data_IF_451053568889
#
_entry.id   IF_451053568889
#
_cell.length_a   1.000
_cell.length_b   1.000
_cell.length_c   1.000
_cell.angle_alpha   90.00
_cell.angle_beta   90.00
_cell.angle_gamma   90.00
#
_symmetry.space_group_name_H-M   'P 1'
#
loop_
_entity.id
_entity.type
_entity.pdbx_description
1 polymer ?
#
# COMPACT_ATOMS: atom_id res chain seq x y z
N UNK A 1 49.27 -1.64 -41.21
CA UNK A 1 48.41 -0.10 -42.07
C UNK A 1 47.43 -0.71 -41.53
N UNK A 2 46.75 -0.60 -40.58
CA UNK A 2 45.80 0.43 -39.54
C UNK A 2 44.13 0.25 -40.49
N UNK A 3 43.50 -1.21 -39.26
CA UNK A 3 42.32 -0.78 -39.10
C UNK A 3 42.01 0.61 -38.97
N UNK A 4 40.31 0.46 -39.24
CA UNK A 4 39.40 1.97 -38.83
C UNK A 4 37.72 1.36 -38.58
N UNK A 5 38.06 0.08 -37.79
CA UNK A 5 36.24 -0.03 -36.87
C UNK A 5 36.22 1.36 -36.00
N UNK A 6 34.86 1.91 -36.72
CA UNK A 6 34.45 3.00 -36.27
C UNK A 6 33.96 2.40 -34.49
N UNK A 7 33.99 3.76 -33.53
CA UNK A 7 33.86 2.83 -32.34
C UNK A 7 31.61 3.09 -32.01
N UNK A 8 31.48 1.96 -32.08
CA UNK A 8 30.05 2.05 -31.71
C UNK A 8 30.09 3.11 -29.95
N UNK A 9 29.24 3.76 -30.44
CA UNK A 9 28.98 4.52 -28.55
C UNK A 9 28.20 3.61 -27.55
N UNK A 10 29.38 2.92 -27.00
CA UNK A 10 29.00 2.04 -25.96
C UNK A 10 28.11 3.26 -24.91
N UNK A 11 26.91 2.78 -24.07
CA UNK A 11 26.64 3.57 -23.54
C UNK A 11 27.35 2.94 -22.18
N UNK A 12 27.40 3.73 -21.53
CA UNK A 12 28.83 3.80 -20.16
C UNK A 12 27.57 3.47 -19.37
N UNK A 13 28.13 1.81 -18.98
CA UNK A 13 27.80 1.40 -17.97
C UNK A 13 27.82 2.30 -16.48
N UNK A 14 26.63 2.77 -16.01
CA UNK A 14 26.88 3.99 -14.86
C UNK A 14 27.29 3.26 -13.45
N UNK A 15 28.19 3.32 -13.26
CA UNK A 15 29.01 2.58 -11.89
C UNK A 15 28.17 2.82 -10.90
N UNK A 16 27.62 2.39 -10.32
CA UNK A 16 26.80 1.72 -9.22
C UNK A 16 27.36 2.43 -7.94
N UNK A 17 26.96 3.90 -7.33
CA UNK A 17 27.65 4.43 -6.35
C UNK A 17 28.32 3.45 -5.30
N UNK A 18 29.00 3.08 -4.53
CA UNK A 18 29.65 2.44 -3.47
C UNK A 18 28.12 1.96 -2.60
N UNK A 19 28.33 0.66 -1.97
CA UNK A 19 26.81 -0.04 -2.05
C UNK A 19 26.51 0.36 -0.34
N UNK A 20 27.55 1.34 -0.09
CA UNK A 20 27.13 1.75 1.38
C UNK A 20 26.40 3.32 1.39
N UNK A 21 27.19 3.94 0.45
CA UNK A 21 26.72 5.48 0.27
C UNK A 21 25.42 5.75 -0.17
N UNK A 22 25.13 5.01 -1.20
CA UNK A 22 24.11 4.97 -1.98
C UNK A 22 22.62 4.40 -0.46
N UNK A 23 22.79 3.53 0.32
CA UNK A 23 22.26 3.51 0.75
C UNK A 23 21.44 4.39 1.89
N UNK A 24 23.28 5.16 2.67
CA UNK A 24 23.05 5.71 3.45
C UNK A 24 22.39 7.40 2.85
N UNK A 25 22.30 7.42 1.48
CA UNK A 25 21.88 8.87 0.94
C UNK A 25 20.42 8.82 1.49
N UNK A 26 19.84 7.22 0.55
CA UNK A 26 18.55 7.43 0.53
C UNK A 26 17.54 7.16 1.80
N UNK A 27 18.50 7.02 3.25
CA UNK A 27 18.13 6.90 4.50
C UNK A 27 18.00 8.81 4.82
N UNK A 28 19.13 9.31 4.56
CA UNK A 28 19.06 10.62 4.73
C UNK A 28 17.99 10.93 4.23
N UNK A 29 17.65 10.95 2.92
CA UNK A 29 16.82 11.77 2.11
C UNK A 29 15.40 11.24 2.76
N UNK A 30 15.12 10.38 2.69
CA UNK A 30 13.57 9.89 3.87
C UNK A 30 13.70 10.41 4.98
N UNK A 31 14.68 10.69 5.68
CA UNK A 31 14.75 11.08 7.13
C UNK A 31 14.27 12.57 6.87
N UNK A 32 15.20 13.32 6.12
CA UNK A 32 14.40 14.77 5.67
C UNK A 32 13.09 14.84 5.25
N UNK A 33 12.90 14.23 4.08
CA UNK A 33 11.48 14.42 3.67
C UNK A 33 10.27 14.15 4.57
N UNK A 34 10.66 13.20 5.39
CA UNK A 34 9.48 13.27 6.34
C UNK A 34 9.67 14.14 7.66
N UNK A 35 10.91 14.63 8.04
CA UNK A 35 11.16 15.88 8.82
C UNK A 35 10.41 17.24 8.41
N UNK A 36 10.52 17.56 6.60
CA UNK A 36 9.99 18.57 6.27
C UNK A 36 7.78 18.62 5.96
N UNK A 37 7.87 16.73 5.72
CA UNK A 37 6.36 16.69 5.73
C UNK A 37 5.88 17.05 7.03
N UNK A 38 6.28 16.17 8.30
CA UNK A 38 5.89 16.36 9.13
C UNK A 38 5.62 17.95 9.86
N UNK A 39 6.36 18.87 9.25
CA UNK A 39 6.74 20.08 9.84
C UNK A 39 5.80 21.07 8.96
N UNK A 40 4.97 20.61 7.55
CA UNK A 40 4.53 21.34 6.72
C UNK A 40 2.82 21.24 7.25
N UNK A 41 2.66 19.60 8.37
CA UNK A 41 1.19 19.62 9.01
C UNK A 41 0.50 19.03 8.24
N UNK A 42 -0.98 19.37 8.11
CA UNK A 42 -1.95 19.10 7.95
C UNK A 42 -2.40 20.34 7.16
N UNK A 43 -3.32 20.31 5.86
CA UNK A 43 -3.24 21.43 5.02
C UNK A 43 -4.69 21.17 4.63
N UNK A 44 -5.88 21.58 4.57
CA UNK A 44 -6.86 22.14 4.46
C UNK A 44 -7.22 22.46 3.10
N UNK A 45 -8.06 22.01 1.95
CA UNK A 45 -8.33 22.54 0.48
C UNK A 45 -10.05 22.28 0.60
N UNK A 46 -10.96 23.49 0.39
CA UNK A 46 -12.59 23.05 -0.31
C UNK A 46 -12.74 22.67 -2.13
N UNK A 47 -12.76 21.51 -2.52
CA UNK A 47 -13.10 21.34 -3.76
C UNK A 47 -14.87 21.27 -3.71
N UNK A 48 -15.31 21.91 -4.31
CA UNK A 48 -16.85 21.92 -4.31
C UNK A 48 -17.51 21.75 -3.00
N UNK A 49 -18.54 21.13 -2.55
CA UNK A 49 -18.98 20.95 -1.44
C UNK A 49 -18.28 20.31 -0.48
N UNK A 50 -17.21 19.75 -0.74
CA UNK A 50 -16.46 18.68 0.04
C UNK A 50 -15.23 19.45 0.71
N UNK A 51 -14.55 19.55 1.83
CA UNK A 51 -13.41 19.68 2.01
C UNK A 51 -12.70 18.20 2.00
N UNK A 52 -11.63 18.56 1.35
CA UNK A 52 -10.04 17.72 1.32
C UNK A 52 -9.11 17.74 2.15
N UNK A 53 -8.62 16.99 3.04
CA UNK A 53 -7.39 17.18 3.71
C UNK A 53 -6.37 16.55 3.57
N UNK A 54 -4.90 17.53 3.35
CA UNK A 54 -3.85 16.51 2.74
C UNK A 54 -3.22 16.52 4.07
N UNK A 55 -2.78 15.41 4.60
CA UNK A 55 -1.62 15.21 5.61
C UNK A 55 -0.28 15.55 5.60
N UNK A 56 0.48 15.42 6.32
CA UNK A 56 2.24 15.31 5.94
C UNK A 56 2.70 13.87 5.28
N UNK A 57 1.95 12.43 5.34
CA UNK A 57 2.29 11.35 4.90
C UNK A 57 2.10 11.71 3.26
N UNK A 58 0.84 12.71 2.99
CA UNK A 58 0.82 12.72 1.37
C UNK A 58 1.70 13.50 0.49
N UNK A 59 2.13 14.93 1.47
CA UNK A 59 3.01 15.78 1.17
C UNK A 59 4.32 14.36 1.15
N UNK A 60 4.74 13.60 1.74
CA UNK A 60 5.69 13.33 2.05
C UNK A 60 6.26 12.11 0.75
N UNK A 61 4.78 11.34 0.23
CA UNK A 61 5.04 10.94 -0.99
C UNK A 61 5.01 11.56 -2.37
N UNK A 62 4.30 13.26 -2.55
CA UNK A 62 4.44 13.55 -3.32
C UNK A 62 5.86 14.35 -3.50
N UNK A 63 6.52 14.58 -2.02
CA UNK A 63 7.93 15.35 -2.01
C UNK A 63 9.08 13.80 -3.02
N UNK A 64 8.29 12.57 -2.67
CA UNK A 64 9.52 11.63 -2.19
C UNK A 64 9.43 11.44 -4.22
N UNK A 65 7.97 11.34 -4.52
CA UNK A 65 8.40 11.14 -5.80
C UNK A 65 8.68 11.96 -7.08
N UNK A 66 8.98 13.60 -6.72
CA UNK A 66 8.92 14.58 -7.52
C UNK A 66 10.90 14.56 -7.46
N UNK A 67 11.15 13.93 -6.07
CA UNK A 67 12.44 13.83 -6.11
C UNK A 67 13.44 12.71 -6.56
N UNK A 68 12.89 11.65 -6.58
CA UNK A 68 13.21 10.89 -7.34
C UNK A 68 12.84 10.72 -9.14
N UNK A 69 12.19 11.57 -9.28
CA UNK A 69 11.63 11.66 -11.21
C UNK A 69 12.88 13.09 -11.38
N UNK A 70 13.04 13.90 -10.60
CA UNK A 70 14.39 15.38 -10.84
C UNK A 70 15.75 14.38 -10.70
N UNK A 71 15.67 13.39 -10.09
CA UNK A 71 17.41 12.98 -10.06
C UNK A 71 18.11 13.24 -11.16
N UNK A 72 17.63 12.93 -12.20
CA UNK A 72 18.47 13.24 -13.78
C UNK A 72 19.12 14.62 -13.52
N UNK A 73 18.74 15.73 -13.15
CA UNK A 73 19.05 16.84 -12.65
C UNK A 73 19.59 17.60 -11.31
N UNK A 74 19.31 16.52 -10.82
CA UNK A 74 20.56 16.71 -9.44
C UNK A 74 21.74 16.48 -9.30
N UNK A 75 22.66 16.60 -8.48
CA UNK A 75 24.08 16.89 -7.91
C UNK A 75 24.55 15.29 -7.89
N UNK A 76 25.40 14.60 -8.05
CA UNK A 76 25.18 12.93 -7.90
C UNK A 76 24.89 13.16 -6.71
N UNK A 77 25.57 13.95 -5.44
CA UNK A 77 25.40 13.59 -3.62
C UNK A 77 23.76 13.33 -3.45
N UNK A 78 22.92 14.19 -4.25
CA UNK A 78 21.41 14.23 -4.17
C UNK A 78 20.42 13.08 -4.92
N UNK A 79 21.39 12.91 -5.80
CA UNK A 79 20.67 11.79 -6.52
C UNK A 79 20.16 10.36 -6.33
N UNK A 80 18.86 10.20 -6.50
CA UNK A 80 18.39 8.89 -5.91
C UNK A 80 18.08 8.16 -7.43
N UNK A 81 18.78 7.30 -8.07
CA UNK A 81 18.79 6.84 -9.12
C UNK A 81 18.25 5.84 -8.94
N UNK A 82 17.61 4.65 -10.08
CA UNK A 82 16.86 3.84 -10.44
C UNK A 82 17.03 2.08 -9.20
N UNK A 83 18.51 2.32 -9.19
CA UNK A 83 18.84 1.22 -8.35
C UNK A 83 18.50 1.30 -7.04
N UNK A 84 18.25 2.60 -6.47
CA UNK A 84 17.83 2.92 -4.96
C UNK A 84 16.56 3.09 -5.06
N UNK A 85 15.56 3.73 -6.03
CA UNK A 85 14.41 3.77 -6.15
C UNK A 85 13.95 2.27 -5.77
N UNK A 86 14.49 1.07 -6.96
CA UNK A 86 14.11 -0.14 -6.52
C UNK A 86 14.42 -0.38 -4.86
N UNK A 87 15.49 -0.59 -4.78
CA UNK A 87 15.78 -0.53 -3.54
C UNK A 87 14.88 0.07 -2.31
N UNK A 88 14.32 1.21 -2.81
CA UNK A 88 13.39 1.97 -2.09
C UNK A 88 12.01 1.24 -1.60
N UNK A 89 11.43 0.14 -3.08
CA UNK A 89 10.64 -0.23 -2.72
C UNK A 89 10.95 -1.77 -2.20
N UNK A 90 12.10 -2.46 -2.41
CA UNK A 90 12.14 -3.67 -1.35
C UNK A 90 12.78 -2.97 0.59
N UNK A 91 12.90 -1.83 0.91
CA UNK A 91 13.15 -1.21 2.19
C UNK A 91 11.46 -0.67 2.46
N UNK A 92 10.11 -0.32 1.40
CA UNK A 92 9.60 -0.90 1.98
C UNK A 92 8.56 -1.32 2.33
N UNK A 93 8.70 -2.95 1.23
CA UNK A 93 8.01 -4.51 1.93
C UNK A 93 8.75 -4.60 3.25
N UNK A 94 10.29 -4.77 3.40
CA UNK A 94 10.64 -4.81 4.84
C UNK A 94 10.16 -4.20 6.22
N UNK A 95 9.95 -2.46 5.90
CA UNK A 95 9.33 -1.51 6.72
C UNK A 95 7.90 -1.42 7.02
N UNK A 96 7.36 -2.05 6.13
CA UNK A 96 5.63 -2.10 6.49
C UNK A 96 5.93 -3.22 7.10
N UNK A 97 6.60 -4.36 7.96
CA UNK A 97 6.65 -5.26 8.72
C UNK A 97 6.02 -4.43 10.18
N UNK A 98 7.07 -3.46 11.07
CA UNK A 98 7.07 -2.67 11.50
C UNK A 98 5.44 -2.01 11.89
N UNK A 99 4.78 -1.49 11.02
CA UNK A 99 3.36 -0.74 10.86
C UNK A 99 2.67 -2.04 10.57
N UNK A 100 2.37 -3.16 10.24
CA UNK A 100 1.63 -4.43 10.20
C UNK A 100 1.92 -4.57 12.01
N UNK A 101 2.51 -4.61 12.55
CA UNK A 101 2.93 -5.29 14.07
C UNK A 101 2.42 -3.64 15.14
N UNK A 102 2.33 -2.71 14.77
CA UNK A 102 1.51 -1.62 14.96
C UNK A 102 -0.15 -1.51 15.47
N UNK A 103 -0.17 -2.14 13.43
CA UNK A 103 -1.89 -2.48 13.45
C UNK A 103 -2.25 -3.45 14.19
N UNK A 104 -1.61 -4.56 14.41
CA UNK A 104 -2.03 -6.01 14.83
C UNK A 104 -1.67 -5.66 16.79
N UNK A 105 -1.25 -4.89 17.34
CA UNK A 105 -1.39 -4.56 18.45
C UNK A 105 -2.35 -3.22 18.81
N UNK A 106 -2.52 -2.54 17.65
CA UNK A 106 -3.66 -1.82 17.85
C UNK A 106 -5.29 -2.74 18.02
N UNK A 107 -4.99 -3.74 17.16
CA UNK A 107 -6.37 -4.72 17.07
C UNK A 107 -6.18 -5.53 18.43
N UNK A 108 -5.60 -5.88 18.60
CA UNK A 108 -5.27 -6.64 20.50
C UNK A 108 -5.23 -5.86 21.52
N UNK A 109 -5.26 -4.51 21.12
CA UNK A 109 -5.68 -3.68 22.51
C UNK A 109 -7.32 -3.47 22.79
N UNK A 110 -7.80 -3.10 21.58
CA UNK A 110 -9.12 -2.91 21.05
C UNK A 110 -10.21 -4.00 20.66
N UNK A 111 -9.94 -5.35 21.12
CA UNK A 111 -10.82 -6.34 21.31
C UNK A 111 -11.81 -5.88 21.21
N UNK A 112 -12.59 -5.59 22.51
CA UNK A 112 -13.83 -5.24 22.34
C UNK A 112 -14.51 -4.53 21.21
N UNK A 113 -13.99 -3.64 20.82
CA UNK A 113 -14.21 -2.52 19.52
C UNK A 113 -14.39 -3.57 18.25
N UNK A 114 -13.16 -4.32 17.95
CA UNK A 114 -13.07 -4.99 16.61
C UNK A 114 -14.43 -6.15 17.05
N UNK A 115 -14.47 -7.07 18.05
CA UNK A 115 -15.79 -7.78 18.61
C UNK A 115 -17.26 -7.29 18.02
N UNK A 116 -17.57 -5.85 18.69
CA UNK A 116 -18.94 -4.88 18.40
C UNK A 116 -18.81 -4.68 16.55
N UNK A 117 -17.43 -4.44 15.83
CA UNK A 117 -17.81 -4.45 14.36
C UNK A 117 -18.06 -6.03 13.83
N UNK A 118 -18.11 -7.07 14.73
CA UNK A 118 -18.92 -8.23 14.39
C UNK A 118 -18.82 -8.73 13.01
N UNK A 119 -19.75 -9.17 12.46
CA UNK A 119 -20.27 -9.61 11.07
C UNK A 119 -20.07 -8.59 10.01
N UNK A 120 -20.48 -7.01 10.59
CA UNK A 120 -19.30 -6.08 9.33
C UNK A 120 -17.80 -6.08 9.10
N UNK A 121 -17.53 -6.65 9.93
CA UNK A 121 -15.89 -7.05 9.48
C UNK A 121 -15.76 -8.72 8.97
N UNK A 122 -16.10 -9.06 8.76
CA UNK A 122 -16.64 -10.72 8.41
C UNK A 122 -17.12 -10.33 6.55
N UNK A 123 -17.85 -9.24 6.76
CA UNK A 123 -18.73 -9.66 5.28
C UNK A 123 -18.06 -8.19 4.22
N UNK A 124 -17.42 -7.25 5.45
CA UNK A 124 -16.82 -6.29 4.32
C UNK A 124 -16.03 -7.06 3.19
N UNK A 125 -15.29 -7.98 3.23
CA UNK A 125 -14.52 -8.82 2.63
C UNK A 125 -14.93 -8.77 0.93
N UNK A 126 -16.64 -8.99 0.90
CA UNK A 126 -17.76 -9.57 0.09
C UNK A 126 -17.62 -7.96 -0.67
N UNK A 127 -17.75 -6.62 -0.21
CA UNK A 127 -18.13 -5.22 0.14
C UNK A 127 -16.59 -5.23 -1.20
N UNK A 128 -15.66 -5.47 -0.18
CA UNK A 128 -14.29 -5.45 -1.45
C UNK A 128 -14.19 -5.73 -2.56
N UNK A 129 -14.41 -7.09 -2.94
CA UNK A 129 -14.85 -8.18 -4.30
C UNK A 129 -15.81 -7.28 -4.63
N UNK A 130 -17.18 -7.09 -4.33
CA UNK A 130 -18.08 -6.88 -5.01
C UNK A 130 -18.37 -5.66 -5.69
N UNK A 131 -17.61 -4.61 -4.97
CA UNK A 131 -17.24 -3.12 -4.97
C UNK A 131 -16.46 -3.22 -6.26
N UNK A 132 -15.17 -3.84 -6.24
CA UNK A 132 -14.65 -4.10 -7.74
C UNK A 132 -15.33 -4.38 -8.88
N UNK A 133 -15.98 -5.79 -8.96
CA UNK A 133 -16.43 -6.03 -9.73
C UNK A 133 -17.69 -5.55 -10.47
N UNK A 134 -18.62 -4.83 -9.84
CA UNK A 134 -19.86 -4.23 -10.46
C UNK A 134 -19.54 -2.94 -10.69
N UNK A 135 -18.25 -2.00 -10.20
CA UNK A 135 -18.06 -0.99 -10.72
C UNK A 135 -16.64 -1.07 -11.60
N UNK A 136 -16.08 -1.67 -11.14
CA UNK A 136 -14.41 -1.91 -11.93
C UNK A 136 -14.80 -2.44 -13.35
N UNK A 137 -15.55 -3.25 -13.65
CA UNK A 137 -15.60 -4.48 -14.41
C UNK A 137 -16.78 -3.63 -15.86
N UNK A 138 -17.50 -3.20 -15.15
CA UNK A 138 -18.35 -2.81 -16.99
C UNK A 138 -17.93 -1.27 -16.92
N UNK A 139 -17.26 -0.96 -16.18
CA UNK A 139 -16.49 0.60 -16.60
C UNK A 139 -14.85 0.19 -18.12
N UNK A 140 -14.75 -1.40 -17.17
CA UNK A 140 -13.62 -1.83 -18.00
C UNK A 140 -13.87 -2.02 -19.45
N UNK A 141 -15.48 -2.65 -19.64
CA UNK A 141 -16.03 -2.90 -20.95
C UNK A 141 -16.39 -2.03 -21.44
N UNK A 142 -16.97 -0.74 -20.89
CA UNK A 142 -17.31 0.45 -21.45
C UNK A 142 -16.36 1.33 -21.86
N UNK A 143 -14.66 1.13 -21.72
CA UNK A 143 -13.93 1.87 -22.15
C UNK A 143 -13.37 0.68 -23.36
N UNK A 144 -13.79 -0.56 -23.53
CA UNK A 144 -12.72 -1.80 -24.39
C UNK A 144 -12.04 -2.30 -24.19
N UNK A 145 -11.81 -1.97 -22.79
CA UNK A 145 -11.37 -3.55 -22.29
C UNK A 145 -11.63 -4.72 -22.29
N UNK A 146 -11.28 -5.16 -22.51
CA UNK A 146 -11.87 -7.13 -22.59
C UNK A 146 -11.06 -7.76 -21.67
N UNK A 147 -10.44 -8.72 -22.03
CA UNK A 147 -9.70 -9.64 -21.49
C UNK A 147 -8.99 -9.53 -20.09
N UNK A 148 -8.10 -8.29 -20.76
CA UNK A 148 -7.40 -7.54 -19.32
C UNK A 148 -8.10 -6.82 -18.24
N UNK A 149 -9.21 -6.27 -18.38
CA UNK A 149 -10.72 -5.86 -17.55
C UNK A 149 -10.79 -7.24 -16.40
N UNK A 150 -10.35 -8.47 -16.63
CA UNK A 150 -10.55 -9.70 -15.85
C UNK A 150 -9.12 -9.83 -14.78
N UNK A 151 -8.40 -9.58 -15.15
CA UNK A 151 -6.95 -9.07 -14.77
C UNK A 151 -7.18 -7.89 -13.54
N UNK A 152 -7.55 -6.95 -14.33
CA UNK A 152 -7.51 -5.57 -13.08
C UNK A 152 -8.64 -5.53 -11.98
N UNK A 153 -9.60 -6.49 -12.51
CA UNK A 153 -11.01 -6.21 -12.14
C UNK A 153 -11.68 -6.79 -10.53
N UNK A 154 -10.68 -7.96 -10.45
CA UNK A 154 -10.72 -9.35 -10.05
C UNK A 154 -10.22 -8.88 -8.25
N UNK A 155 -9.62 -7.66 -8.06
CA UNK A 155 -8.79 -7.49 -6.68
C UNK A 155 -8.02 -6.30 -7.70
N UNK A 156 -7.75 -5.23 -6.24
CA UNK A 156 -7.39 -4.08 -6.45
C UNK A 156 -5.47 -4.67 -6.88
N UNK A 157 -4.98 -5.51 -7.56
CA UNK A 157 -3.78 -5.97 -7.77
C UNK A 157 -2.94 -6.11 -7.25
N UNK A 158 -2.70 -6.04 -6.07
CA UNK A 158 -1.99 -6.90 -5.19
C UNK A 158 -0.48 -8.16 -5.36
N UNK A 159 0.09 -8.36 -4.88
CA UNK A 159 1.34 -9.33 -5.28
C UNK A 159 0.81 -10.62 -5.27
N UNK A 160 -0.33 -10.84 -4.22
CA UNK A 160 -0.67 -12.71 -4.04
C UNK A 160 -1.37 -12.53 -5.62
N UNK A 161 -2.42 -10.90 -5.99
CA UNK A 161 -2.78 -11.38 -7.25
C UNK A 161 -2.04 -11.36 -8.63
N UNK A 162 -1.07 -10.89 -8.53
CA UNK A 162 -0.16 -11.15 -9.31
C UNK A 162 0.51 -13.13 -9.79
N UNK A 163 0.40 -13.41 -8.64
CA UNK A 163 0.86 -14.85 -8.13
C UNK A 163 -0.35 -15.68 -9.03
N UNK A 164 -1.31 -15.19 -8.76
CA UNK A 164 -2.91 -15.89 -8.57
C UNK A 164 -2.77 -16.26 -10.30
N UNK A 165 -2.74 -15.14 -11.06
CA UNK A 165 -2.72 -14.76 -12.25
C UNK A 165 -1.65 -15.28 -13.49
N UNK A 166 -0.69 -15.13 -12.82
CA UNK A 166 0.82 -15.52 -12.95
C UNK A 166 0.91 -17.49 -12.92
N UNK A 167 0.06 -18.25 -12.80
CA UNK A 167 -0.11 -19.43 -12.28
C UNK A 167 -1.21 -20.17 -13.01
N UNK A 168 -2.33 -19.38 -13.39
CA UNK A 168 -3.51 -19.65 -13.76
C UNK A 168 -3.29 -19.65 -15.44
N UNK A 169 -3.40 -18.12 -15.77
CA UNK A 169 -3.28 -17.46 -17.22
C UNK A 169 -2.00 -17.30 -17.42
N UNK A 170 -0.55 -17.16 -16.82
CA UNK A 170 0.80 -16.70 -17.61
C UNK A 170 0.86 -14.94 -17.25
N UNK A 171 1.50 -14.47 -17.19
CA UNK A 171 1.61 -13.34 -17.02
C UNK A 171 1.76 -12.46 -18.62
N UNK A 172 2.18 -13.13 -19.36
CA UNK A 172 2.46 -12.70 -20.80
C UNK A 172 0.81 -13.05 -21.43
N UNK A 173 -0.49 -13.52 -20.75
CA UNK A 173 -1.88 -13.28 -20.92
C UNK A 173 -2.38 -12.18 -21.36
N UNK A 174 -3.48 -11.88 -21.13
CA UNK A 174 -4.31 -10.22 -21.53
C UNK A 174 -4.36 -10.60 -19.93
N UNK A 175 -5.04 -11.29 -19.16
CA UNK A 175 -5.29 -11.15 -17.68
C UNK A 175 -3.90 -10.99 -16.94
N UNK A 176 -2.80 -11.41 -17.64
CA UNK A 176 -1.13 -11.18 -16.54
C UNK A 176 -1.39 -9.92 -17.17
N UNK A 177 -1.66 -9.13 -18.52
CA UNK A 177 -1.15 -7.69 -18.45
C UNK A 177 -1.86 -6.50 -17.86
N UNK A 178 -3.58 -6.68 -17.25
CA UNK A 178 -4.35 -6.41 -16.54
C UNK A 178 -3.94 -5.89 -15.21
N UNK A 179 -3.37 -6.81 -14.90
CA UNK A 179 -3.30 -7.47 -12.94
C UNK A 179 -1.73 -6.51 -13.06
N UNK A 180 -0.92 -6.25 -13.79
CA UNK A 180 0.28 -5.79 -13.84
C UNK A 180 -0.29 -4.42 -13.57
N UNK A 181 -0.66 -3.81 -15.02
CA UNK A 181 -1.21 -2.75 -15.28
C UNK A 181 -2.10 -1.79 -13.75
N UNK A 182 -3.08 -2.88 -13.46
CA UNK A 182 -3.46 -2.81 -11.79
C UNK A 182 -2.74 -2.49 -10.87
N UNK A 183 -1.60 -3.72 -10.78
CA UNK A 183 -0.61 -3.60 -9.53
C UNK A 183 0.50 -2.15 -9.76
N UNK A 184 1.01 -1.60 -10.74
CA UNK A 184 1.22 -0.19 -11.04
C UNK A 184 0.92 0.54 -10.95
N UNK A 185 -0.60 1.17 -11.47
CA UNK A 185 -1.36 1.54 -11.11
C UNK A 185 -1.22 2.19 -9.75
N UNK A 186 -1.94 1.13 -8.81
CA UNK A 186 -2.03 1.27 -7.47
C UNK A 186 -0.82 1.45 -6.84
N UNK A 187 0.76 1.46 -7.08
CA UNK A 187 1.43 1.58 -6.28
C UNK A 187 1.86 3.03 -6.94
N UNK A 188 1.83 3.15 -7.90
CA UNK A 188 1.83 5.25 -8.60
C UNK A 188 0.86 5.92 -8.18
N UNK A 189 -0.30 5.70 -8.27
CA UNK A 189 -1.54 6.59 -7.91
C UNK A 189 -2.33 5.97 -6.32
N UNK A 190 -2.28 4.82 -6.46
CA UNK A 190 -3.38 4.54 -5.44
C UNK A 190 -3.38 4.67 -4.00
N UNK A 191 -2.55 5.19 -3.34
CA UNK A 191 -2.53 5.79 -2.10
C UNK A 191 -3.01 7.44 -2.04
N UNK A 192 -2.35 8.10 -2.92
CA UNK A 192 -2.95 9.59 -3.33
C UNK A 192 -4.23 9.19 -3.36
N UNK A 193 -4.44 8.47 -4.48
CA UNK A 193 -5.96 8.57 -5.28
C UNK A 193 -7.09 7.95 -3.82
N UNK A 194 -6.85 7.33 -3.18
CA UNK A 194 -7.24 6.97 -1.84
C UNK A 194 -7.64 7.34 -0.81
N UNK A 195 -6.62 8.29 -0.56
CA UNK A 195 -7.00 9.66 0.84
C UNK A 195 -7.93 10.62 -0.10
N UNK A 196 -7.58 11.06 -1.57
CA UNK A 196 -8.54 12.00 -1.88
C UNK A 196 -10.12 11.93 -1.96
N UNK A 197 -10.04 10.39 -2.10
CA UNK A 197 -11.69 9.65 -2.68
C UNK A 197 -12.22 9.57 -0.73
N UNK A 198 -11.54 9.17 -0.07
CA UNK A 198 -11.81 8.69 1.45
C UNK A 198 -12.10 10.05 2.12
N UNK A 199 -11.36 11.04 2.08
CA UNK A 199 -11.37 12.52 2.62
C UNK A 199 -12.57 13.03 1.92
N UNK A 200 -12.62 13.05 0.87
CA UNK A 200 -14.00 13.47 -0.15
C UNK A 200 -15.30 13.12 0.44
N UNK A 201 -15.16 11.49 0.49
CA UNK A 201 -16.66 10.77 0.73
C UNK A 201 -16.64 10.96 2.41
N UNK A 202 -15.71 11.29 3.34
CA UNK A 202 -15.94 11.42 4.89
C UNK A 202 -16.57 12.94 4.97
N UNK A 203 -16.02 13.80 4.07
CA UNK A 203 -16.43 15.33 3.94
C UNK A 203 -18.35 15.41 3.54
N UNK A 204 -18.62 14.16 3.47
CA UNK A 204 -20.29 14.36 2.73
C UNK A 204 -20.78 13.86 4.10
N UNK A 205 -20.47 13.75 5.13
CA UNK A 205 -21.28 12.86 5.98
C UNK A 205 -22.53 11.74 5.84
N UNK A 206 -21.80 10.83 4.84
CA UNK A 206 -23.60 9.95 4.78
C UNK A 206 -23.24 8.97 5.34
N UNK A 207 -21.90 8.78 5.32
CA UNK A 207 -21.86 7.13 5.91
C UNK A 207 -21.20 7.20 7.69
N UNK A 208 -20.99 6.54 8.48
CA UNK A 208 -21.06 6.43 9.52
C UNK A 208 -19.57 6.21 9.97
N UNK A 209 -18.16 7.09 10.50
CA UNK A 209 -16.81 6.69 10.14
C UNK A 209 -16.45 5.39 10.30
N UNK A 210 -16.74 4.78 11.39
CA UNK A 210 -16.53 3.41 11.74
C UNK A 210 -16.67 2.35 10.24
N UNK A 211 -17.89 2.57 9.63
CA UNK A 211 -18.03 2.05 7.74
C UNK A 211 -16.88 2.29 7.28
N UNK A 212 -16.55 4.01 7.18
CA UNK A 212 -15.65 4.34 6.06
C UNK A 212 -14.13 3.67 6.91
N UNK A 213 -13.78 3.54 7.87
CA UNK A 213 -12.52 2.93 8.18
C UNK A 213 -12.70 1.80 8.22
N UNK A 214 -13.88 1.16 8.08
CA UNK A 214 -13.51 -0.90 7.53
C UNK A 214 -13.36 -0.65 5.85
N UNK A 215 -14.10 0.19 4.98
CA UNK A 215 -14.02 0.37 3.79
C UNK A 215 -12.31 1.03 3.43
N UNK A 216 -11.81 1.33 4.09
CA UNK A 216 -10.23 1.88 4.24
C UNK A 216 -9.50 0.77 4.54
N UNK A 217 -9.77 -0.55 5.16
CA UNK A 217 -9.10 -1.58 5.01
C UNK A 217 -8.87 -2.29 3.82
N UNK A 218 -8.36 -1.80 2.62
CA UNK A 218 -8.37 -2.36 1.27
C UNK A 218 -7.35 -3.56 0.85
N UNK A 219 -6.68 -3.83 2.00
CA UNK A 219 -5.49 -5.12 1.69
C UNK A 219 -4.16 -3.91 1.30
N UNK A 220 -4.18 -3.07 1.49
CA UNK A 220 -2.33 -2.35 1.57
C UNK A 220 -2.13 -1.27 2.75
N UNK A 221 -1.90 -1.63 3.55
CA UNK A 221 -1.02 -0.87 4.68
C UNK A 221 -1.10 0.60 4.12
N UNK A 222 -0.14 0.93 2.59
CA UNK A 222 -0.59 2.56 2.26
C UNK A 222 -1.30 3.34 2.22
N UNK A 223 -2.26 2.65 1.18
CA UNK A 223 -3.78 2.99 0.70
C UNK A 223 -4.63 2.72 2.23
N UNK A 224 -4.41 2.33 2.90
CA UNK A 224 -5.25 2.24 4.28
C UNK A 224 -4.66 3.66 5.31
N UNK A 225 -3.63 3.80 5.16
CA UNK A 225 -2.71 4.76 5.98
C UNK A 225 -2.92 6.09 5.64
N UNK A 226 -3.21 6.23 4.39
CA UNK A 226 -3.89 7.23 3.22
C UNK A 226 -5.54 7.83 3.74
N UNK A 227 -5.93 6.53 3.60
CA UNK A 227 -7.68 6.49 4.03
C UNK A 227 -7.88 7.12 5.09
N UNK A 228 -7.24 6.27 5.97
CA UNK A 228 -7.43 6.63 7.85
C UNK A 228 -6.82 7.82 8.24
N UNK A 229 -6.15 8.22 7.62
CA UNK A 229 -5.00 9.33 8.14
C UNK A 229 -6.35 10.86 7.55
N UNK A 230 -7.24 10.81 6.41
CA UNK A 230 -7.82 11.37 5.77
C UNK A 230 -9.18 11.45 6.56
N UNK A 231 -9.93 10.33 6.79
CA UNK A 231 -10.95 10.08 7.75
C UNK A 231 -10.74 10.68 9.13
N UNK A 232 -9.54 10.47 9.82
CA UNK A 232 -9.84 10.59 11.31
C UNK A 232 -9.81 12.33 11.67
N UNK A 233 -9.04 12.54 10.24
CA UNK A 233 -9.09 14.62 10.27
C UNK A 233 -10.14 15.22 10.06
N UNK A 234 -10.99 14.33 9.20
CA UNK A 234 -12.87 14.84 9.35
C UNK A 234 -13.43 14.46 10.63
N UNK A 235 -13.41 13.81 11.67
CA UNK A 235 -14.04 13.17 12.56
C UNK A 235 -13.14 14.09 14.32
N UNK A 236 -14.08 14.05 15.14
CA UNK A 236 -13.76 14.32 16.67
C UNK A 236 -12.02 13.29 16.93
N UNK A 237 -11.38 13.70 17.60
CA UNK A 237 -9.77 13.05 18.12
C UNK A 237 -9.99 12.47 18.59
N UNK A 238 -11.22 11.53 19.84
CA UNK A 238 -11.54 10.88 20.32
C UNK A 238 -12.15 9.94 19.44
N UNK A 239 -12.27 9.51 18.66
CA UNK A 239 -12.97 8.60 17.21
C UNK A 239 -11.71 8.13 17.11
N UNK A 240 -10.47 8.90 16.95
CA UNK A 240 -9.44 8.19 16.56
C UNK A 240 -8.77 6.55 16.56
N UNK A 241 -8.68 6.63 18.17
CA UNK A 241 -8.32 5.11 18.38
C UNK A 241 -9.00 3.91 17.93
N UNK A 242 -10.66 4.37 18.05
CA UNK A 242 -11.64 3.15 17.36
C UNK A 242 -11.53 3.15 16.06
N UNK A 243 -11.64 3.94 14.97
CA UNK A 243 -11.15 3.87 13.85
C UNK A 243 -10.21 3.59 13.15
N UNK A 244 -9.18 3.84 13.94
CA UNK A 244 -7.88 2.88 13.43
C UNK A 244 -7.43 1.65 13.39
N UNK A 245 -7.87 1.36 15.15
CA UNK A 245 -8.25 -0.10 15.40
C UNK A 245 -9.68 -0.67 14.33
N UNK A 246 -10.50 -0.23 13.50
CA UNK A 246 -11.23 -1.02 12.92
C UNK A 246 -10.63 -1.72 11.80
N UNK A 247 -10.01 0.16 11.22
CA UNK A 247 -9.49 -0.17 9.58
C UNK A 247 -8.66 -1.18 9.77
N UNK A 248 -7.50 -1.05 10.77
CA UNK A 248 -6.79 -2.08 11.12
C UNK A 248 -7.03 -3.48 11.32
N UNK A 249 -8.22 -3.83 11.62
CA UNK A 249 -8.61 -5.17 11.47
C UNK A 249 -9.41 -5.28 9.94
N UNK A 250 -9.73 -4.88 9.56
CA UNK A 250 -9.99 -4.70 8.49
C UNK A 250 -9.23 -4.86 7.42
N UNK A 251 -8.17 -3.97 7.22
CA UNK A 251 -6.82 -4.57 6.56
C UNK A 251 -6.02 -5.54 6.82
N UNK A 252 -5.38 -5.50 8.27
CA UNK A 252 -5.00 -7.35 8.11
C UNK A 252 -5.64 -8.60 8.10
N UNK A 253 -6.78 -8.31 8.13
CA UNK A 253 -8.06 -9.34 7.50
C UNK A 253 -7.91 -9.86 6.20
N UNK A 254 -7.96 -8.44 5.16
CA UNK A 254 -8.31 -8.34 3.69
C UNK A 254 -6.57 -8.81 3.53
N UNK A 255 -5.83 -8.68 3.84
CA UNK A 255 -4.32 -9.06 3.76
C UNK A 255 -4.04 -11.02 3.99
N UNK A 256 -4.74 -10.87 4.62
CA UNK A 256 -4.82 -12.49 5.15
C UNK A 256 -5.90 -13.42 4.30
N UNK A 257 -7.26 -13.30 4.26
CA UNK A 257 -8.00 -13.87 3.70
C UNK A 257 -8.51 -13.88 2.36
N UNK A 258 -8.02 -12.39 1.96
CA UNK A 258 -8.52 -11.64 0.65
C UNK A 258 -7.25 -12.60 -0.30
N UNK A 259 -6.66 -12.87 -0.21
CA UNK A 259 -6.00 -14.15 -1.17
C UNK A 259 -6.63 -15.15 -1.53
N UNK A 260 -7.08 -15.89 -0.41
CA UNK A 260 -7.99 -16.69 -0.77
C UNK A 260 -9.14 -16.68 -1.32
N UNK A 261 -9.94 -15.19 -0.82
CA UNK A 261 -10.93 -14.62 -1.04
C UNK A 261 -11.09 -14.54 -3.14
N UNK A 262 -9.75 -13.56 -3.38
CA UNK A 262 -9.39 -13.69 -4.88
C UNK A 262 -9.38 -15.19 -5.73
N UNK A 263 -9.04 -16.03 -5.29
CA UNK A 263 -8.57 -16.72 -5.81
C UNK A 263 -9.64 -18.02 -6.07
N UNK A 264 -10.32 -18.10 -4.90
CA UNK A 264 -11.29 -19.02 -4.80
C UNK A 264 -13.38 -18.58 -5.28
N UNK A 265 -13.24 -17.22 -5.29
CA UNK A 265 -14.23 -16.55 -5.05
C UNK A 265 -14.23 -15.53 -6.51
N UNK A 266 -13.37 -14.14 -6.17
CA UNK A 266 -13.72 -12.96 -6.86
C UNK A 266 -13.21 -13.27 -8.05
N UNK A 267 -11.93 -13.80 -8.36
CA UNK A 267 -11.56 -14.16 -9.61
C UNK A 267 -12.79 -15.46 -10.63
N UNK A 268 -13.25 -16.27 -10.32
CA UNK A 268 -14.11 -17.52 -10.80
C UNK A 268 -15.20 -16.34 -11.10
N UNK A 269 -15.69 -15.34 -10.02
CA UNK A 269 -17.30 -15.07 -10.24
C UNK A 269 -17.11 -13.25 -11.82
N UNK A 270 -15.90 -12.96 -11.18
CA UNK A 270 -15.36 -12.11 -12.44
C UNK A 270 -15.08 -12.34 -13.85
N UNK A 271 -14.47 -13.80 -14.04
CA UNK A 271 -14.43 -14.46 -15.19
C UNK A 271 -16.34 -14.78 -15.69
N UNK A 272 -16.93 -15.33 -14.89
CA UNK A 272 -18.41 -15.82 -14.86
C UNK A 272 -19.56 -14.00 -15.07
N UNK A 273 -19.16 -12.74 -14.77
CA UNK A 273 -19.27 -11.82 -14.96
C UNK A 273 -19.15 -11.43 -16.45
N UNK A 274 -17.93 -11.95 -16.22
CA UNK A 274 -17.26 -10.64 -17.98
C UNK A 274 -17.95 -11.57 -18.94
N UNK A 275 -18.15 -12.88 -18.96
CA UNK A 275 -18.41 -13.67 -19.79
C UNK A 275 -19.84 -13.59 -20.72
N UNK A 276 -20.42 -12.68 -19.15
CA UNK A 276 -22.14 -12.33 -19.35
C UNK A 276 -22.56 -10.71 -19.72
N UNK A 277 -21.70 -10.29 -19.25
CA UNK A 277 -21.85 -8.47 -19.80
C UNK A 277 -21.02 -8.24 -20.72
N UNK A 278 -19.24 -8.56 -21.64
CA UNK A 278 -19.03 -8.19 -22.42
C UNK A 278 -19.59 -8.36 -23.99
N UNK A 279 -20.95 -9.26 -24.14
CA UNK A 279 -21.44 -9.86 -25.39
C UNK A 279 -22.71 -8.46 -25.10
N UNK A 280 -22.87 -7.70 -24.47
CA UNK A 280 -23.60 -6.37 -23.98
C UNK A 280 -22.79 -4.83 -24.23
N UNK A 281 -22.03 -5.00 -23.13
CA UNK A 281 -21.28 -4.03 -23.15
C UNK A 281 -20.20 -3.41 -23.55
N UNK A 282 -19.61 -4.37 -24.59
CA UNK A 282 -18.39 -4.97 -25.39
C UNK A 282 -18.75 -4.25 -26.69
N UNK A 283 -19.91 -4.30 -27.17
CA UNK A 283 -20.41 -3.52 -28.41
C UNK A 283 -19.46 -2.75 -28.99
N UNK A 284 -19.38 -1.55 -28.01
CA UNK A 284 -19.42 -0.09 -28.42
C UNK A 284 -17.80 0.51 -28.57
N UNK A 285 -16.90 -0.62 -28.61
CA UNK A 285 -15.49 -0.05 -28.77
C UNK A 285 -14.16 -0.98 -29.73
N UNK A 286 -13.81 0.06 -30.33
CA UNK A 286 -12.82 -0.67 -31.00
C UNK A 286 -11.38 -0.70 -31.07
N UNK A 287 -11.45 -0.65 -29.22
CA UNK A 287 -9.94 -0.92 -28.57
C UNK A 287 -9.35 -2.26 -28.89
N UNK A 288 -8.38 -2.26 -28.95
CA UNK A 288 -7.26 -3.50 -29.23
C UNK A 288 -6.23 -3.59 -28.21
N UNK A 289 -6.24 -5.35 -27.65
CA UNK A 289 -5.37 -5.70 -26.82
C UNK A 289 -3.69 -5.00 -26.96
N UNK A 290 -3.58 -4.44 -28.12
CA UNK A 290 -2.29 -4.12 -28.46
C UNK A 290 -1.91 -2.65 -27.79
N UNK A 291 -2.80 -1.69 -28.03
CA UNK A 291 -3.48 -0.48 -27.37
C UNK A 291 -3.17 -0.47 -26.13
N UNK A 292 -2.38 -1.39 -25.14
CA UNK A 292 -2.07 -1.46 -23.80
C UNK A 292 -0.83 -1.43 -23.35
N UNK A 293 -0.38 -1.15 -24.49
CA UNK A 293 1.33 -1.04 -24.98
C UNK A 293 2.69 -2.90 -25.37
N UNK A 294 3.54 -2.76 -25.35
CA UNK A 294 3.90 -3.70 -25.47
C UNK A 294 3.84 -5.01 -24.39
N UNK A 295 4.19 -5.95 -24.18
CA UNK A 295 3.91 -7.30 -23.37
C UNK A 295 4.43 -6.80 -22.20
N UNK A 296 3.98 -6.44 -20.97
CA UNK A 296 4.41 -5.75 -20.29
C UNK A 296 5.12 -7.00 -18.80
N UNK A 297 5.12 -8.19 -19.54
CA UNK A 297 5.50 -9.51 -18.76
C UNK A 297 6.96 -9.21 -18.47
N UNK A 298 7.84 -8.55 -19.35
CA UNK A 298 8.96 -8.43 -18.80
C UNK A 298 9.53 -7.84 -17.81
N UNK A 299 8.47 -6.86 -17.30
CA UNK A 299 8.95 -6.05 -16.77
C UNK A 299 8.35 -6.30 -14.70
N UNK A 300 7.61 -7.78 -15.15
CA UNK A 300 7.32 -8.28 -13.91
C UNK A 300 8.16 -9.36 -12.99
N UNK A 301 8.96 -9.25 -13.85
CA UNK A 301 10.70 -9.56 -13.23
C UNK A 301 11.42 -8.50 -12.39
N UNK A 302 10.76 -8.55 -11.21
CA UNK A 302 11.59 -8.65 -10.07
C UNK A 302 13.24 -8.41 -10.63
N UNK A 303 13.49 -7.21 -10.72
CA UNK A 303 15.11 -7.42 -10.54
C UNK A 303 15.92 -8.07 -10.01
N UNK A 304 16.71 -9.14 -9.88
CA UNK A 304 17.70 -10.12 -9.27
C UNK A 304 18.72 -8.69 -8.84
N UNK A 305 18.30 -7.53 -7.84
CA UNK A 305 19.33 -7.71 -7.68
C UNK A 305 19.81 -8.55 -6.00
N UNK A 306 21.05 -8.06 -6.21
CA UNK A 306 21.91 -9.24 -4.95
C UNK A 306 20.90 -9.85 -3.46
N UNK A 307 20.91 -10.62 -3.30
CA UNK A 307 20.00 -10.96 -1.87
C UNK A 307 19.50 -10.19 -0.98
N UNK A 308 18.60 -9.54 -0.80
CA UNK A 308 17.87 -8.98 0.14
C UNK A 308 18.22 -9.18 1.43
N UNK A 309 19.13 -9.29 2.10
CA UNK A 309 19.45 -9.93 3.77
C UNK A 309 19.06 -8.98 4.60
N UNK A 310 19.23 -9.74 5.96
CA UNK A 310 19.18 -9.63 7.01
C UNK A 310 19.53 -7.96 7.44
N UNK A 311 20.89 -7.66 7.10
CA UNK A 311 20.94 -6.36 7.44
C UNK A 311 20.12 -4.92 6.18
N UNK A 312 19.61 -5.62 5.04
CA UNK A 312 18.76 -4.50 4.35
C UNK A 312 17.42 -4.59 5.25
N UNK A 313 16.63 -5.71 5.85
CA UNK A 313 15.77 -5.47 6.67
C UNK A 313 15.84 -4.98 7.52
N UNK A 314 17.36 -4.69 8.37
CA UNK A 314 17.72 -3.94 9.78
C UNK A 314 17.48 -2.64 9.18
N UNK A 315 18.20 -1.99 8.11
CA UNK A 315 17.93 -0.66 7.46
C UNK A 315 16.48 -0.27 7.22
N UNK A 316 15.58 -1.34 6.93
CA UNK A 316 14.29 -1.13 6.49
C UNK A 316 13.89 -0.55 7.74
N UNK A 317 13.97 -1.16 8.61
CA UNK A 317 13.45 -1.12 10.44
C UNK A 317 13.46 0.53 10.63
N UNK A 318 15.09 0.47 10.70
CA UNK A 318 15.48 1.80 11.04
C UNK A 318 14.96 2.79 10.81
N UNK A 319 15.29 2.78 9.22
CA UNK A 319 14.66 4.10 7.96
C UNK A 319 13.15 4.16 8.82
N UNK A 320 12.21 3.31 9.25
CA UNK A 320 10.81 3.71 9.14
C UNK A 320 10.91 4.21 10.69
N UNK A 321 11.87 3.48 11.71
CA UNK A 321 12.30 3.65 13.21
C UNK A 321 12.16 5.19 13.24
N UNK A 322 13.59 6.01 12.23
CA UNK A 322 13.94 6.89 12.31
C UNK A 322 12.66 8.13 11.54
N UNK A 323 12.02 7.37 10.77
CA UNK A 323 10.86 8.42 10.36
C UNK A 323 9.96 8.39 11.57
N UNK A 324 9.47 7.44 12.65
CA UNK A 324 9.00 7.49 13.51
C UNK A 324 8.98 8.30 14.22
N UNK A 325 10.25 8.47 14.94
CA UNK A 325 10.92 9.34 15.42
C UNK A 325 10.92 10.39 15.40
N UNK A 326 11.49 11.07 14.73
CA UNK A 326 10.80 12.65 13.75
C UNK A 326 9.35 13.29 13.84
N UNK A 327 8.63 12.38 13.17
CA UNK A 327 6.75 12.26 13.34
C UNK A 327 6.48 12.57 14.63
N UNK A 328 7.02 11.40 15.83
CA UNK A 328 6.22 11.80 17.10
C UNK A 328 6.92 13.15 17.83
N UNK A 329 7.99 13.33 17.76
CA UNK A 329 8.58 14.38 17.74
C UNK A 329 8.05 15.95 17.44
N UNK A 330 8.17 16.01 16.32
CA UNK A 330 7.30 17.16 15.52
C UNK A 330 6.09 17.41 15.67
N UNK A 331 5.37 16.66 14.93
CA UNK A 331 3.78 16.56 15.41
C UNK A 331 3.38 16.20 16.41
N UNK A 332 3.37 15.05 16.51
CA UNK A 332 2.78 14.36 17.83
C UNK A 332 3.11 14.73 19.30
N UNK A 333 4.54 15.27 19.63
CA UNK A 333 4.94 15.96 20.56
C UNK A 333 4.86 15.21 21.92
N UNK A 334 5.20 13.40 21.23
CA UNK A 334 5.95 12.47 22.06
C UNK A 334 7.32 12.55 22.53
N UNK A 335 7.29 12.51 24.07
CA UNK A 335 8.72 12.26 24.46
C UNK A 335 9.44 11.16 23.83
N UNK A 336 10.79 11.59 23.58
CA UNK A 336 11.82 10.44 22.36
C UNK A 336 12.21 9.38 22.91
N UNK A 337 12.26 9.41 24.62
CA UNK A 337 12.42 8.20 25.62
C UNK A 337 11.31 7.04 24.98
N UNK A 338 10.05 7.52 25.15
CA UNK A 338 9.06 7.07 25.14
C UNK A 338 9.12 6.59 23.78
N UNK A 339 9.19 6.70 22.66
CA UNK A 339 9.20 7.03 21.72
C UNK A 339 10.36 5.55 21.22
N UNK A 340 11.40 5.61 21.43
CA UNK A 340 12.53 5.07 21.74
C UNK A 340 11.49 3.18 22.48
N UNK A 341 11.27 3.28 23.68
CA UNK A 341 10.93 2.45 24.34
C UNK A 341 9.78 1.52 23.29
N UNK A 342 8.92 2.22 22.36
CA UNK A 342 7.92 1.53 22.11
C UNK A 342 8.71 1.36 20.31
N UNK A 343 9.02 1.34 20.11
CA UNK A 343 10.08 1.14 19.05
C UNK A 343 10.60 -0.04 19.14
N UNK A 344 11.61 -0.22 20.69
CA UNK A 344 12.59 -1.25 21.43
C UNK A 344 11.54 -2.21 20.81
N UNK A 345 10.49 -2.29 21.35
CA UNK A 345 8.94 -3.34 21.48
C UNK A 345 8.85 -3.67 20.39
N UNK A 346 8.54 -2.85 19.00
CA UNK A 346 8.06 -3.28 18.06
C UNK A 346 8.99 -3.84 17.44
N UNK A 347 10.37 -3.67 17.31
CA UNK A 347 11.67 -4.30 16.80
C UNK A 347 11.85 -5.89 17.36
N UNK A 348 11.79 -5.71 18.57
CA UNK A 348 11.65 -7.13 19.23
C UNK A 348 11.25 -8.19 18.50
N UNK A 349 9.56 -7.67 18.98
CA UNK A 349 8.24 -8.44 18.06
C UNK A 349 8.60 -8.47 16.98
N UNK A 350 9.24 -8.13 15.93
CA UNK A 350 9.59 -8.62 14.23
C UNK A 350 10.61 -9.51 14.72
N UNK A 351 11.76 -9.01 15.25
CA UNK A 351 12.68 -10.33 15.46
C UNK A 351 12.02 -11.79 16.10
N UNK A 352 11.56 -12.11 16.75
CA UNK A 352 10.77 -12.59 17.24
C UNK A 352 9.92 -13.48 16.09
N UNK A 353 9.46 -12.67 15.35
CA UNK A 353 8.60 -13.15 14.39
C UNK A 353 9.03 -13.72 13.08
N UNK A 354 10.12 -13.49 13.07
CA UNK A 354 11.19 -13.51 11.96
C UNK A 354 11.98 -15.07 12.57
N UNK A 355 12.05 -15.29 13.67
CA UNK A 355 12.31 -16.76 14.34
C UNK A 355 11.79 -17.77 14.17
N UNK A 356 10.51 -17.29 14.61
CA UNK A 356 8.99 -18.22 14.83
C UNK A 356 9.17 -18.61 12.94
N UNK A 357 8.86 -17.64 12.08
CA UNK A 357 8.58 -18.08 10.65
C UNK A 357 9.68 -18.78 10.73
N UNK A 358 10.86 -19.07 10.92
CA UNK A 358 12.14 -19.75 10.32
C UNK A 358 11.81 -20.97 11.00
N UNK A 359 11.22 -21.59 12.01
CA UNK A 359 10.55 -22.57 12.65
C UNK A 359 9.48 -23.32 12.19
N UNK A 360 8.61 -22.44 11.59
CA UNK A 360 7.33 -22.40 11.60
C UNK A 360 7.35 -22.82 9.77
N UNK A 361 7.92 -23.01 9.32
CA UNK A 361 8.57 -22.71 6.86
C UNK A 361 7.21 -23.04 6.61
N UNK A 362 5.67 -24.13 6.98
CA UNK A 362 4.46 -24.09 6.26
C UNK A 362 4.03 -23.04 6.28
N UNK A 363 4.22 -22.19 7.15
CA UNK A 363 2.66 -20.97 7.41
C UNK A 363 3.43 -19.83 6.78
N UNK A 364 2.69 -19.60 6.19
CA UNK A 364 2.78 -17.69 5.70
C UNK A 364 3.33 -16.99 6.42
N UNK A 365 4.36 -16.13 5.52
CA UNK A 365 5.56 -15.25 7.13
C UNK A 365 4.24 -14.20 7.55
N UNK A 366 3.05 -13.58 6.90
CA UNK A 366 2.57 -13.10 7.38
C UNK A 366 1.39 -13.04 8.58
N UNK A 367 1.09 -14.44 8.27
CA UNK A 367 0.16 -15.15 9.00
C UNK A 367 0.40 -15.07 10.23
N UNK A 368 1.79 -15.66 10.36
CA UNK A 368 2.60 -16.02 12.19
C UNK A 368 2.92 -14.40 12.84
N UNK A 369 2.84 -13.14 11.72
CA UNK A 369 3.19 -11.87 12.27
C UNK A 369 1.63 -11.54 12.96
N UNK A 370 1.11 -11.41 12.18
CA UNK A 370 -0.46 -10.90 12.54
C UNK A 370 -1.04 -12.05 13.83
N UNK A 371 -0.81 -13.46 13.88
CA UNK A 371 -1.63 -14.04 14.59
C UNK A 371 -0.55 -13.82 15.89
N UNK A 372 0.51 -14.37 15.83
CA UNK A 372 1.53 -13.73 17.11
C UNK A 372 1.10 -12.01 17.73
N UNK A 373 1.43 -11.48 16.92
CA UNK A 373 1.48 -10.13 17.56
C UNK A 373 0.51 -9.51 17.95
N UNK A 374 -0.82 -9.86 17.29
CA UNK A 374 -2.22 -9.87 18.13
C UNK A 374 -2.09 -10.33 18.99
N UNK A 375 -2.30 -11.55 19.47
CA UNK A 375 -1.94 -12.55 20.67
C UNK A 375 -1.06 -11.66 21.90
N UNK A 376 0.12 -11.18 21.60
CA UNK A 376 1.06 -10.25 22.30
C UNK A 376 0.77 -8.62 22.88
N UNK A 377 -0.55 -8.53 21.76
CA UNK A 377 -1.23 -7.31 21.56
C UNK A 377 -2.91 -7.46 23.17
N UNK A 378 -3.00 -8.26 23.34
CA UNK A 378 -4.47 -8.57 24.15
C UNK A 378 -3.88 -8.54 25.56
N UNK A 379 -4.51 -7.57 25.75
CA UNK A 379 -4.50 -7.51 27.49
C UNK A 379 -4.86 -8.71 28.22
N UNK A 380 -3.75 -8.82 29.39
CA UNK A 380 -3.82 -9.64 30.22
C UNK A 380 -3.28 -11.55 29.83
N UNK A 381 -3.73 -11.54 28.55
CA UNK A 381 -3.42 -12.94 27.92
C UNK A 381 -1.53 -13.13 27.92
N UNK A 382 -0.90 -12.14 27.43
CA UNK A 382 0.35 -12.63 27.78
C UNK A 382 1.15 -12.41 29.34
N UNK A 383 1.84 -12.20 30.13
CA UNK A 383 2.02 -11.92 31.66
C UNK A 383 3.01 -10.33 31.19
N UNK A 384 3.15 -10.48 30.52
CA UNK A 384 4.03 -8.67 30.04
C UNK A 384 2.93 -8.14 28.67
N UNK A 385 1.58 -8.42 28.50
CA UNK A 385 1.10 -7.44 27.38
C UNK A 385 0.64 -6.23 27.82
N UNK A 386 0.26 -5.86 28.63
CA UNK A 386 0.08 -4.65 29.27
C UNK A 386 1.07 -3.98 29.14
N UNK A 387 2.20 -3.68 29.92
CA UNK A 387 3.81 -3.49 29.46
C UNK A 387 3.50 -3.26 27.79
N UNK A 388 3.48 -4.05 27.46
CA UNK A 388 4.29 -4.09 26.03
C UNK A 388 3.10 -3.23 24.98
N UNK A 389 2.01 -3.00 25.51
CA UNK A 389 0.55 -2.27 24.96
C UNK A 389 0.87 -0.72 25.56
N UNK A 390 1.29 -0.99 26.22
CA UNK A 390 1.54 1.00 27.04
C UNK A 390 2.30 1.54 26.20
N UNK A 391 3.44 0.50 26.54
CA UNK A 391 4.78 1.38 25.05
C UNK A 391 4.86 1.65 23.78
N UNK A 392 3.49 0.59 23.35
CA UNK A 392 3.65 0.37 21.76
C UNK A 392 2.17 1.04 20.96
N UNK A 393 1.68 1.42 22.52
CA UNK A 393 0.40 2.96 22.76
C UNK A 393 0.94 4.15 22.42
N UNK A 394 2.37 4.88 22.95
CA UNK A 394 2.84 6.10 23.07
C UNK A 394 3.47 6.14 21.12
N UNK A 395 3.53 5.18 20.51
CA UNK A 395 3.31 5.31 19.23
C UNK A 395 2.21 5.88 18.79
N UNK A 396 2.64 6.85 17.88
CA UNK A 396 1.27 7.54 17.30
C UNK A 396 1.11 6.62 15.54
N UNK A 397 -0.05 6.36 15.92
CA UNK A 397 -0.29 5.28 14.41
C UNK A 397 -0.02 6.21 13.19
N UNK A 398 -0.17 7.33 12.60
CA UNK A 398 0.23 8.11 11.71
C UNK A 398 1.98 8.37 11.33
N UNK A 399 2.61 8.47 12.85
CA UNK A 399 3.67 8.82 12.72
C UNK A 399 4.62 7.38 11.67
N UNK A 400 4.05 6.40 11.37
CA UNK A 400 4.36 5.33 10.54
C UNK A 400 4.40 5.24 9.53
N UNK A 401 3.28 6.58 9.04
CA UNK A 401 2.71 6.47 7.60
C UNK A 401 3.44 7.54 6.83
N UNK A 402 4.09 8.07 7.04
CA UNK A 402 4.94 9.32 6.60
C UNK A 402 6.13 9.01 5.98
N UNK A 403 6.53 7.82 6.90
CA UNK A 403 8.30 7.43 6.12
C UNK A 403 8.01 5.75 5.63
N UNK A 404 6.73 5.68 5.26
CA UNK A 404 6.32 4.17 4.43
C UNK A 404 5.84 4.95 2.82
N UNK A 405 5.58 6.60 3.29
CA UNK A 405 4.51 6.99 2.09
C UNK A 405 6.07 7.55 1.59
N UNK A 406 6.87 8.07 1.98
CA UNK A 406 7.87 8.38 1.33
C UNK A 406 8.81 7.45 0.32
N UNK A 407 9.07 6.50 1.33
CA UNK A 407 9.58 4.98 0.14
C UNK A 407 8.69 4.81 -0.54
N UNK A 408 7.48 4.75 -0.66
CA UNK A 408 6.52 4.69 -1.60
C UNK A 408 6.64 5.49 -2.71
N UNK A 409 6.74 6.81 -2.53
CA UNK A 409 7.09 7.89 -3.33
C UNK A 409 8.52 7.69 -4.13
N UNK A 410 9.92 7.16 -3.41
CA UNK A 410 10.71 7.05 -4.62
C UNK A 410 10.51 5.55 -5.15
N UNK A 411 9.85 5.29 -4.48
CA UNK A 411 9.31 3.46 -5.32
C UNK A 411 8.65 3.84 -6.37
N UNK A 412 7.60 4.37 -6.37
CA UNK A 412 7.02 5.49 -7.92
C UNK A 412 8.03 6.00 -9.13
N UNK A 413 9.35 6.05 -8.42
CA UNK A 413 9.42 6.81 -10.02
C UNK A 413 10.20 5.44 -10.53
N UNK A 414 10.35 4.45 -9.91
CA UNK A 414 10.62 3.25 -10.84
C UNK A 414 10.16 2.56 -11.93
N UNK A 415 8.45 2.76 -11.66
CA UNK A 415 7.14 2.14 -11.65
C UNK A 415 6.70 3.29 -12.70
N UNK A 416 7.34 4.72 -12.97
CA UNK A 416 6.88 5.61 -13.76
C UNK A 416 6.86 5.41 -15.17
N UNK A 417 7.98 5.00 -15.52
CA UNK A 417 8.29 4.33 -16.97
C UNK A 417 7.19 3.74 -17.65
N UNK A 418 7.09 2.48 -17.02
CA UNK A 418 6.02 1.34 -17.62
C UNK A 418 5.06 2.21 -17.29
N UNK A 419 4.46 2.61 -15.94
CA UNK A 419 3.03 3.40 -16.16
C UNK A 419 2.47 4.54 -17.50
N UNK A 420 3.79 5.14 -17.76
CA UNK A 420 3.56 6.38 -18.88
C UNK A 420 3.05 5.13 -20.17
N UNK A 421 3.60 3.78 -20.54
CA UNK A 421 2.88 3.26 -21.58
C UNK A 421 1.83 2.77 -20.78
N UNK A 422 0.98 2.29 -19.96
CA UNK A 422 -0.31 1.84 -19.76
C UNK A 422 -1.61 3.29 -20.76
N UNK A 423 -2.13 2.28 -20.89
CA UNK A 423 -3.59 3.03 -21.42
C UNK A 423 -4.36 3.74 -20.54
N UNK A 424 -4.48 5.06 -20.90
CA UNK A 424 -5.36 5.61 -20.06
C UNK A 424 -6.64 5.06 -19.18
N UNK A 425 -7.47 4.05 -20.05
CA UNK A 425 -8.29 3.12 -19.63
C UNK A 425 -8.21 2.66 -18.83
N UNK A 426 -6.82 1.96 -19.25
CA UNK A 426 -6.55 1.33 -17.96
C UNK A 426 -6.68 1.56 -16.49
N UNK A 427 -5.34 2.48 -16.72
CA UNK A 427 -6.00 3.59 -15.42
C UNK A 427 -6.90 4.17 -14.71
N UNK A 428 -7.90 4.18 -15.24
CA UNK A 428 -9.66 5.03 -14.99
C UNK A 428 -9.95 3.22 -14.89
N UNK A 429 -10.00 2.23 -15.02
CA UNK A 429 -10.08 0.94 -14.59
C UNK A 429 -9.55 0.94 -12.97
N UNK A 430 -8.35 0.93 -12.94
CA UNK A 430 -8.01 0.68 -11.99
C UNK A 430 -8.04 1.66 -10.90
N UNK A 431 -8.01 3.17 -11.01
CA UNK A 431 -8.89 3.64 -10.18
C UNK A 431 -10.04 3.51 -9.71
N UNK A 432 -10.90 2.88 -10.86
CA UNK A 432 -12.39 2.74 -10.45
C UNK A 432 -12.49 1.43 -9.65
N UNK A 433 -11.85 0.53 -9.67
CA UNK A 433 -11.53 -1.09 -8.77
C UNK A 433 -11.44 -1.12 -7.73
N UNK A 434 -10.14 0.53 -7.38
CA UNK A 434 -9.82 0.88 -6.27
C UNK A 434 -11.13 1.67 -5.49
N UNK A 435 -11.41 2.58 -6.08
CA UNK A 435 -12.65 3.13 -5.62
C UNK A 435 -13.83 2.25 -5.53
N UNK A 436 -14.50 0.83 -5.68
CA UNK A 436 -15.03 0.31 -6.13
C UNK A 436 -15.01 -0.69 -4.38
N UNK A 437 -14.09 -0.88 -4.54
CA UNK A 437 -13.17 -1.79 -3.25
C UNK A 437 -13.50 -0.95 -2.03
N UNK A 438 -12.71 0.74 -1.69
CA UNK A 438 -13.19 1.21 -0.74
C UNK A 438 -15.11 1.34 -0.60
N UNK A 439 -15.56 2.02 -1.48
CA UNK A 439 -17.01 1.87 -1.29
C UNK A 439 -17.58 1.11 -1.28
N UNK A 440 -18.04 -0.19 -1.62
CA UNK A 440 -18.19 -1.39 -1.88
C UNK A 440 -18.37 -2.03 -0.46
N UNK A 441 -16.83 -2.42 0.65
CA UNK A 441 -16.76 -2.33 1.64
C UNK A 441 -17.71 -1.14 2.35
N UNK A 442 -18.00 0.09 2.27
CA UNK A 442 -18.00 1.24 3.05
C UNK A 442 -19.54 0.73 3.31
N UNK A 443 -20.49 0.65 2.39
CA UNK A 443 -21.44 0.24 1.86
C UNK A 443 -22.43 -1.40 2.76
N UNK A 444 -21.28 -2.26 2.66
CA UNK A 444 -21.82 -3.32 2.82
C UNK A 444 -21.25 -3.12 4.77
N UNK A 445 -20.36 -2.77 5.01
CA UNK A 445 -20.32 -2.33 6.64
C UNK A 445 -21.44 -1.36 7.22
N UNK A 446 -21.37 -0.23 5.93
CA UNK A 446 -22.76 0.24 6.93
C UNK A 446 -24.10 -0.50 6.93
N UNK A 447 -24.33 -1.35 5.87
CA UNK A 447 -25.44 -2.22 6.36
C UNK A 447 -25.33 -3.17 7.40
N UNK A 448 -24.12 -3.80 7.41
CA UNK A 448 -23.91 -4.55 9.04
C UNK A 448 -23.81 -3.91 10.83
N UNK A 449 -23.18 -2.57 10.36
CA UNK A 449 -23.07 -1.93 11.15
C UNK A 449 -23.72 -1.32 11.78
N UNK A 450 -25.15 -0.93 11.45
CA UNK A 450 -26.70 -0.25 11.73
C UNK A 450 -27.47 -1.41 13.19
#
# INVERSE_FOLDING_TARGET
>A
MTSTSSPSLGQAAEAVPSALGGKLSLFVAVSIIVAVAETVGVVQFQIGPGKVLLQPMVWALLIAAAWGLSARYLPAVAQIGPGLQTYAGQLLNAGLLLFVIKMAFTVGGALPEVQKAGWALIFQELGHTFGTLVLGLPIALLLGVKREAVGATFSIGREGNMVIIGEKYGMNSAEGRGVLAEYITGTVLGALFIALLAGFVASLHIFDPRSLAMGAGVGSGSMMAAAIGTINGHNPPEMAKELIAIASAANLMTAVLGFYFALFFSLPVCSWLYDRLEPRLGRFSNFKSEDLGPSIAGAGETPKHGAFGFSDSLLAWITIASGVLIGNSLTYKVPLLQTCTGLLVVLAVVLLVDVLARVLSKVPHILILVAVTTVLGIPGLPPFSDAMIAAVDKLNFLAFTTPVLTLAGFSVAKDLPIFRKLSWRIVVVSLTAAAGTFLGATLIAEYFHR
#
